data_IF_869218580702
#
_entry.id   IF_869218580702
#
_cell.length_a   1.000
_cell.length_b   1.000
_cell.length_c   1.000
_cell.angle_alpha   90.00
_cell.angle_beta   90.00
_cell.angle_gamma   90.00
#
_symmetry.space_group_name_H-M   'P 1'
#
loop_
_entity.id
_entity.type
_entity.pdbx_description
1 polymer ?
#
# COMPACT_ATOMS: atom_id res chain seq x y z
N UNK A 1 -65.27 -3.76 -42.27
CA UNK A 1 -65.10 -3.08 -40.67
C UNK A 1 -64.29 -3.58 -40.30
N UNK A 2 -62.97 -3.63 -39.51
CA UNK A 2 -61.58 -3.56 -38.68
C UNK A 2 -61.80 -4.83 -38.62
N UNK A 3 -60.95 -6.25 -38.51
CA UNK A 3 -60.62 -7.00 -38.21
C UNK A 3 -60.17 -7.00 -36.82
N UNK A 4 -60.52 -7.47 -35.69
CA UNK A 4 -59.68 -8.20 -34.19
C UNK A 4 -58.46 -8.24 -33.95
N UNK A 5 -57.43 -7.80 -33.74
CA UNK A 5 -55.93 -7.90 -33.89
C UNK A 5 -55.89 -8.37 -31.77
N UNK A 6 -55.73 -9.74 -31.58
CA UNK A 6 -55.61 -10.93 -30.36
C UNK A 6 -54.07 -10.51 -30.49
N UNK A 7 -53.79 -9.51 -29.69
CA UNK A 7 -52.53 -9.70 -29.09
C UNK A 7 -52.27 -11.45 -27.77
N UNK A 8 -51.49 -12.48 -28.31
CA UNK A 8 -51.06 -13.28 -27.78
C UNK A 8 -49.88 -13.07 -26.75
N UNK A 9 -50.35 -12.39 -25.66
CA UNK A 9 -48.97 -12.26 -24.49
C UNK A 9 -48.05 -13.71 -24.18
N UNK A 10 -46.76 -13.97 -24.79
CA UNK A 10 -45.75 -14.97 -24.54
C UNK A 10 -45.25 -14.47 -23.22
N UNK A 11 -45.70 -15.60 -22.48
CA UNK A 11 -45.42 -15.60 -20.88
C UNK A 11 -43.65 -16.25 -20.90
N UNK A 12 -43.01 -15.47 -21.16
CA UNK A 12 -41.81 -15.55 -20.86
C UNK A 12 -41.49 -16.37 -19.48
N UNK A 13 -40.99 -17.88 -19.42
CA UNK A 13 -40.78 -18.58 -18.25
C UNK A 13 -39.66 -17.93 -17.32
N UNK A 14 -39.47 -16.80 -16.91
CA UNK A 14 -38.05 -16.55 -16.09
C UNK A 14 -37.70 -18.27 -14.97
N UNK A 15 -36.83 -18.67 -15.27
CA UNK A 15 -36.25 -19.59 -14.68
C UNK A 15 -35.55 -18.80 -13.71
N UNK A 16 -36.12 -18.74 -12.44
CA UNK A 16 -35.88 -18.77 -10.91
C UNK A 16 -34.68 -19.10 -10.77
N UNK A 17 -33.16 -19.00 -10.58
CA UNK A 17 -32.31 -19.76 -10.50
C UNK A 17 -32.54 -20.07 -8.92
N UNK A 18 -32.57 -20.83 -8.49
CA UNK A 18 -32.72 -21.24 -7.28
C UNK A 18 -30.89 -20.61 -6.21
N UNK A 19 -31.05 -19.32 -5.34
CA UNK A 19 -30.00 -18.62 -5.27
C UNK A 19 -29.38 -20.55 -3.89
N UNK A 20 -28.04 -20.72 -4.70
CA UNK A 20 -27.66 -21.96 -3.88
C UNK A 20 -27.43 -21.05 -2.26
N UNK A 21 -27.82 -21.70 -1.52
CA UNK A 21 -28.21 -21.16 0.21
C UNK A 21 -26.63 -21.31 0.72
N UNK A 22 -25.98 -20.09 0.70
CA UNK A 22 -24.80 -20.31 1.09
C UNK A 22 -24.46 -21.09 2.59
N UNK A 23 -23.04 -22.12 2.18
CA UNK A 23 -23.18 -22.58 3.48
C UNK A 23 -22.35 -22.05 4.74
N UNK A 24 -23.42 -22.59 5.69
CA UNK A 24 -23.02 -22.07 7.14
C UNK A 24 -21.62 -22.12 7.50
N UNK A 25 -20.76 -20.71 7.86
CA UNK A 25 -19.24 -20.24 7.84
C UNK A 25 -18.71 -21.51 8.93
N UNK A 26 -18.00 -22.41 8.79
CA UNK A 26 -17.64 -23.01 9.57
C UNK A 26 -16.70 -22.25 11.12
N UNK A 27 -17.44 -23.05 12.06
CA UNK A 27 -16.98 -22.63 13.37
C UNK A 27 -15.42 -22.45 13.71
N UNK A 28 -15.04 -23.58 13.34
CA UNK A 28 -13.03 -23.76 13.29
C UNK A 28 -12.30 -23.73 11.70
N UNK A 29 -12.05 -23.25 11.96
CA UNK A 29 -10.38 -23.43 10.32
C UNK A 29 -10.46 -24.50 10.03
N UNK A 30 -9.69 -25.81 11.08
CA UNK A 30 -9.43 -27.07 10.54
C UNK A 30 -10.76 -27.46 9.73
N UNK A 31 -12.11 -27.75 9.82
CA UNK A 31 -13.05 -27.95 9.26
C UNK A 31 -13.13 -27.86 7.64
N UNK A 32 -12.09 -26.46 7.55
CA UNK A 32 -11.64 -26.15 6.13
C UNK A 32 -10.78 -26.48 5.26
N UNK A 33 -10.07 -27.37 5.99
CA UNK A 33 -8.52 -28.18 5.59
C UNK A 33 -9.42 -29.62 4.81
N UNK A 34 -8.52 -30.22 3.73
CA UNK A 34 -8.57 -31.48 3.40
C UNK A 34 -8.45 -32.20 4.49
N UNK A 35 -8.97 -33.95 4.31
CA UNK A 35 -8.31 -34.97 4.84
C UNK A 35 -6.53 -34.89 5.09
N UNK A 36 -6.11 -34.93 3.79
CA UNK A 36 -5.05 -34.86 3.64
C UNK A 36 -4.09 -33.87 4.83
N UNK A 37 -4.05 -33.14 4.49
CA UNK A 37 -3.86 -31.68 5.37
C UNK A 37 -4.25 -32.48 7.03
N UNK A 38 -5.37 -32.54 7.22
CA UNK A 38 -5.61 -32.81 8.53
C UNK A 38 -4.56 -34.11 9.09
N UNK A 39 -4.79 -35.54 8.09
CA UNK A 39 -3.58 -36.18 8.72
C UNK A 39 -2.12 -36.06 8.63
N UNK A 40 -2.04 -34.84 8.31
CA UNK A 40 -0.72 -34.08 8.18
C UNK A 40 0.08 -33.50 9.41
N UNK A 41 -1.41 -32.67 9.76
CA UNK A 41 -1.22 -32.25 11.04
C UNK A 41 -1.11 -33.27 11.84
N UNK A 42 -2.27 -34.11 12.05
CA UNK A 42 -2.45 -35.10 13.37
C UNK A 42 -0.83 -35.71 13.30
N UNK A 43 0.00 -36.18 11.96
CA UNK A 43 0.81 -36.60 12.04
C UNK A 43 1.83 -35.71 12.70
N UNK A 44 2.52 -34.58 12.68
CA UNK A 44 3.06 -33.34 12.99
C UNK A 44 2.49 -33.61 14.98
N UNK A 45 1.31 -33.19 15.29
CA UNK A 45 0.92 -33.53 16.31
C UNK A 45 1.21 -34.63 17.61
N UNK A 46 1.67 -35.17 16.49
CA UNK A 46 1.66 -37.13 17.42
C UNK A 46 0.67 -37.28 17.64
N UNK A 47 -0.18 -37.35 17.12
CA UNK A 47 -1.75 -37.74 17.43
C UNK A 47 -2.39 -38.64 16.48
N UNK A 48 -3.15 -39.52 16.74
CA UNK A 48 -3.61 -40.39 15.93
C UNK A 48 -3.88 -40.13 14.26
N UNK A 49 -4.18 -40.81 13.40
CA UNK A 49 -4.20 -40.23 11.90
C UNK A 49 -5.27 -41.27 11.43
N UNK A 50 -6.31 -41.90 12.12
CA UNK A 50 -7.15 -42.42 11.21
C UNK A 50 -8.86 -42.10 11.85
N UNK A 51 -9.63 -42.09 10.68
CA UNK A 51 -10.93 -41.80 11.33
C UNK A 51 -11.50 -41.27 10.09
N UNK A 52 -12.85 -40.50 9.86
CA UNK A 52 -13.61 -39.39 9.45
C UNK A 52 -12.99 -38.02 9.72
N UNK A 53 -13.42 -37.48 8.61
CA UNK A 53 -13.00 -35.62 9.04
C UNK A 53 -13.53 -35.40 10.31
N UNK A 54 -14.45 -35.59 10.85
CA UNK A 54 -15.04 -34.91 12.09
C UNK A 54 -14.10 -35.15 13.10
N UNK A 55 -13.71 -36.61 13.11
CA UNK A 55 -12.44 -37.51 13.96
C UNK A 55 -11.56 -36.78 14.30
N UNK A 56 -10.95 -36.48 12.54
CA UNK A 56 -9.38 -35.74 13.07
C UNK A 56 -9.45 -34.36 13.53
N UNK A 57 -10.49 -33.67 13.24
CA UNK A 57 -10.69 -32.14 13.60
C UNK A 57 -10.57 -32.46 14.95
N UNK A 58 -11.74 -33.56 15.64
CA UNK A 58 -11.56 -33.47 17.26
C UNK A 58 -10.42 -34.26 17.82
N UNK A 59 -9.72 -34.88 17.27
CA UNK A 59 -8.40 -35.10 17.82
C UNK A 59 -7.49 -34.12 17.84
N UNK A 60 -7.28 -33.21 16.82
CA UNK A 60 -6.25 -31.95 16.69
C UNK A 60 -7.60 -30.72 17.81
N UNK A 61 -8.20 -30.60 17.84
CA UNK A 61 -8.83 -29.82 19.23
C UNK A 61 -8.81 -30.66 20.25
N UNK A 62 -8.21 -31.52 20.42
CA UNK A 62 -8.04 -32.00 22.19
C UNK A 62 -6.97 -31.99 22.23
N UNK A 63 -5.92 -31.39 21.55
CA UNK A 63 -4.23 -30.45 22.15
C UNK A 63 -4.48 -29.21 22.22
N UNK A 64 -4.44 -28.56 23.36
CA UNK A 64 -4.99 -27.72 23.86
C UNK A 64 -4.02 -26.38 22.32
N UNK A 65 -2.19 -26.76 22.30
CA UNK A 65 -1.41 -25.59 21.72
C UNK A 65 -1.98 -25.81 20.35
N UNK A 66 -2.87 -27.33 19.88
CA UNK A 66 -3.28 -26.79 18.62
C UNK A 66 -4.23 -26.01 18.09
N UNK A 67 -5.00 -26.64 19.47
CA UNK A 67 -6.83 -25.98 19.52
C UNK A 67 -6.70 -24.16 19.14
N UNK A 68 -5.70 -23.92 19.88
CA UNK A 68 -5.27 -22.35 19.50
C UNK A 68 -5.33 -22.04 18.22
N UNK A 69 -4.76 -22.35 17.12
CA UNK A 69 -4.73 -22.48 15.85
C UNK A 69 -6.46 -22.62 14.86
N UNK A 70 -7.28 -23.01 15.66
CA UNK A 70 -8.30 -23.21 15.17
C UNK A 70 -9.41 -21.60 14.85
N UNK A 71 -8.67 -20.50 15.93
CA UNK A 71 -9.49 -19.38 15.86
C UNK A 71 -8.83 -18.41 15.61
N UNK A 72 -7.28 -18.62 15.91
CA UNK A 72 -6.53 -17.26 15.22
C UNK A 72 -6.65 -17.02 13.45
N UNK A 73 -6.37 -15.86 13.76
CA UNK A 73 -5.85 -15.20 12.43
C UNK A 73 -4.53 -15.50 12.02
N UNK A 74 -4.44 -15.40 10.48
CA UNK A 74 -2.86 -15.21 9.97
C UNK A 74 -1.78 -14.51 10.66
N UNK A 75 -2.31 -13.24 10.57
CA UNK A 75 -1.14 -12.48 11.62
C UNK A 75 -0.78 -12.81 12.48
N UNK A 76 -1.41 -13.34 13.78
CA UNK A 76 -1.23 -14.02 14.95
C UNK A 76 0.01 -15.54 14.41
N UNK A 77 -0.34 -16.14 13.73
CA UNK A 77 0.45 -16.96 13.38
C UNK A 77 1.79 -16.69 12.90
N UNK A 78 2.04 -15.72 11.72
CA UNK A 78 2.87 -14.79 11.35
C UNK A 78 3.51 -14.57 12.66
N UNK A 79 3.33 -14.20 13.65
CA UNK A 79 3.77 -13.17 14.67
C UNK A 79 4.74 -14.82 15.73
N UNK A 80 3.99 -15.27 16.11
CA UNK A 80 4.44 -16.46 16.72
C UNK A 80 5.67 -17.34 15.34
N UNK A 81 5.34 -17.65 14.34
CA UNK A 81 6.38 -18.06 13.32
C UNK A 81 7.65 -17.40 13.97
N UNK A 82 7.67 -15.77 13.45
CA UNK A 82 9.02 -14.39 13.46
C UNK A 82 9.36 -15.54 14.82
N UNK A 83 8.89 -15.28 15.79
CA UNK A 83 9.13 -15.80 17.63
C UNK A 83 9.91 -16.92 17.24
N UNK A 84 9.45 -17.66 16.81
CA UNK A 84 10.52 -18.98 16.98
C UNK A 84 11.49 -18.78 15.55
N UNK A 85 12.06 -18.06 15.28
CA UNK A 85 12.81 -17.92 13.94
C UNK A 85 12.60 -18.99 12.54
N UNK A 86 10.67 -19.02 12.32
CA UNK A 86 10.39 -20.24 11.32
C UNK A 86 10.27 -19.43 10.13
N UNK A 87 9.79 -19.56 8.84
CA UNK A 87 9.48 -18.81 7.68
C UNK A 87 8.01 -18.53 7.90
N UNK A 88 7.85 -17.77 7.77
CA UNK A 88 6.65 -17.01 7.47
C UNK A 88 5.59 -17.42 6.15
N UNK A 89 6.22 -17.44 5.44
CA UNK A 89 5.77 -17.76 3.84
C UNK A 89 4.29 -18.38 3.91
N UNK A 90 4.13 -18.68 2.37
CA UNK A 90 3.02 -20.03 2.60
C UNK A 90 1.53 -19.59 3.08
N UNK A 91 0.10 -20.29 3.01
CA UNK A 91 -0.88 -20.25 3.50
C UNK A 91 -0.81 -20.48 4.67
N UNK A 92 -2.23 -20.44 5.37
CA UNK A 92 -2.29 -20.59 6.80
C UNK A 92 -2.14 -22.26 7.34
N UNK A 93 -2.39 -22.90 6.64
CA UNK A 93 -1.78 -24.31 6.47
C UNK A 93 -0.49 -24.57 7.06
N UNK A 94 0.36 -24.98 5.73
CA UNK A 94 1.75 -24.74 6.15
C UNK A 94 2.55 -23.99 7.36
N UNK A 95 1.80 -22.85 7.51
CA UNK A 95 2.35 -21.66 8.79
C UNK A 95 1.55 -22.68 9.92
N UNK A 96 0.83 -22.84 10.23
CA UNK A 96 0.59 -23.79 11.62
C UNK A 96 1.29 -25.30 11.49
N UNK A 97 1.39 -25.94 10.06
CA UNK A 97 2.24 -27.05 10.00
C UNK A 97 3.60 -27.08 10.97
N UNK A 98 4.85 -26.18 10.35
CA UNK A 98 5.40 -25.88 10.91
C UNK A 98 5.65 -25.23 12.50
N UNK A 99 5.20 -24.45 13.00
CA UNK A 99 4.34 -24.21 14.32
C UNK A 99 4.26 -25.38 15.19
N UNK A 100 3.44 -26.45 14.53
CA UNK A 100 3.30 -27.69 15.42
C UNK A 100 4.52 -28.78 14.88
N UNK A 101 5.20 -28.84 14.00
CA UNK A 101 6.68 -28.99 14.03
C UNK A 101 7.63 -29.29 14.79
N UNK A 102 7.89 -27.83 15.24
CA UNK A 102 8.95 -27.11 15.96
C UNK A 102 8.27 -27.00 17.54
N UNK A 103 6.97 -27.48 17.67
CA UNK A 103 6.86 -27.48 19.41
C UNK A 103 7.19 -28.95 19.71
N UNK A 104 6.49 -30.10 18.09
CA UNK A 104 6.55 -31.25 18.72
C UNK A 104 8.19 -31.76 18.19
N UNK A 105 8.68 -31.19 18.16
CA UNK A 105 10.22 -31.77 17.80
C UNK A 105 9.98 -32.91 16.25
N UNK A 106 8.47 -32.29 15.35
CA UNK A 106 8.54 -33.72 14.29
C UNK A 106 9.01 -33.22 13.11
N UNK A 107 9.11 -34.06 12.17
CA UNK A 107 9.77 -33.62 10.62
C UNK A 107 10.95 -32.56 10.64
N UNK A 108 10.98 -31.72 9.79
CA UNK A 108 11.92 -30.47 9.60
C UNK A 108 11.09 -29.37 9.32
N UNK A 109 10.93 -28.40 10.34
CA UNK A 109 10.51 -27.50 9.69
C UNK A 109 11.65 -26.40 10.04
N UNK A 110 10.96 -25.72 8.45
CA UNK A 110 11.91 -25.17 7.24
C UNK A 110 12.16 -23.91 8.58
N UNK A 111 13.31 -23.51 9.00
CA UNK A 111 14.06 -22.53 9.76
C UNK A 111 13.99 -21.05 8.70
N UNK A 112 13.82 -20.12 9.26
CA UNK A 112 14.08 -18.74 8.48
C UNK A 112 15.27 -18.36 8.77
N UNK A 113 15.93 -18.10 7.49
CA UNK A 113 17.81 -17.55 7.24
C UNK A 113 17.87 -16.23 8.47
N UNK A 114 18.41 -16.96 8.98
CA UNK A 114 19.22 -16.13 10.61
C UNK A 114 20.52 -15.47 10.34
N UNK A 115 20.87 -14.50 11.26
CA UNK A 115 22.34 -14.25 10.73
C UNK A 115 22.64 -13.70 12.17
N UNK A 116 23.97 -13.50 12.45
CA UNK A 116 24.03 -13.60 13.91
C UNK A 116 24.81 -12.00 14.32
N UNK A 117 24.30 -11.18 15.25
CA UNK A 117 24.25 -9.60 15.19
C UNK A 117 24.80 -9.84 16.61
N UNK A 118 26.27 -8.92 17.00
CA UNK A 118 26.04 -8.87 18.29
C UNK A 118 25.30 -7.87 18.80
N UNK A 119 24.62 -7.23 19.94
CA UNK A 119 24.09 -6.82 20.35
C UNK A 119 25.14 -5.53 21.09
N UNK A 120 24.90 -4.47 20.78
CA UNK A 120 25.73 -3.30 21.26
C UNK A 120 25.67 -3.15 22.66
N UNK A 121 24.18 -3.27 23.72
CA UNK A 121 24.10 -3.15 24.62
C UNK A 121 24.26 -4.20 25.58
N UNK A 122 24.44 -5.43 25.36
CA UNK A 122 24.80 -6.83 26.14
C UNK A 122 26.13 -7.63 25.79
N UNK A 123 26.88 -7.29 24.36
CA UNK A 123 27.86 -7.96 24.14
C UNK A 123 27.53 -9.13 23.89
N UNK A 124 25.91 -9.55 23.81
CA UNK A 124 25.88 -11.33 23.69
C UNK A 124 25.58 -11.01 21.93
N UNK A 125 25.96 -12.35 21.35
CA UNK A 125 25.29 -12.93 20.06
C UNK A 125 24.02 -13.34 20.20
N UNK A 126 23.45 -12.57 19.18
CA UNK A 126 21.45 -12.73 18.97
C UNK A 126 21.59 -13.08 17.36
N UNK A 127 20.63 -13.86 17.49
CA UNK A 127 20.45 -14.57 16.02
C UNK A 127 19.32 -13.52 15.93
N UNK A 128 19.52 -12.83 14.61
CA UNK A 128 18.16 -11.76 14.19
C UNK A 128 18.02 -12.92 12.68
N UNK A 129 16.81 -12.22 12.29
CA UNK A 129 16.34 -13.09 10.95
C UNK A 129 16.99 -12.09 9.62
N UNK A 130 17.33 -13.06 8.68
CA UNK A 130 18.27 -12.17 7.57
C UNK A 130 16.85 -11.39 6.79
N UNK A 131 17.10 -10.40 7.57
CA UNK A 131 16.00 -9.12 6.39
C UNK A 131 16.87 -9.05 4.63
N UNK A 132 16.55 -10.05 4.04
CA UNK A 132 16.95 -9.62 2.42
C UNK A 132 16.71 -8.38 2.01
N UNK A 133 18.27 -7.61 1.90
CA UNK A 133 18.22 -6.48 1.34
C UNK A 133 17.88 -6.56 0.00
N UNK A 134 16.12 -6.16 -0.10
CA UNK A 134 15.53 -5.61 -1.42
C UNK A 134 16.02 -4.62 -2.11
N UNK A 135 17.03 -5.01 -2.91
CA UNK A 135 17.48 -3.69 -3.44
C UNK A 135 16.52 -3.00 -4.53
N UNK A 136 15.68 -2.15 -3.92
CA UNK A 136 14.72 -1.69 -4.63
C UNK A 136 15.13 -0.87 -6.49
N UNK A 137 14.41 -1.41 -7.44
CA UNK A 137 14.85 -0.52 -8.83
C UNK A 137 13.94 0.21 -9.14
N UNK A 138 14.50 0.90 -9.57
CA UNK A 138 13.32 2.73 -9.70
C UNK A 138 12.36 2.10 -10.96
N UNK A 139 12.11 1.06 -11.90
CA UNK A 139 11.40 0.49 -12.47
C UNK A 139 10.27 0.00 -11.04
N UNK A 140 10.94 -0.83 -10.57
CA UNK A 140 9.69 -1.04 -9.53
C UNK A 140 9.07 -0.45 -8.52
N UNK A 141 9.76 0.47 -8.23
CA UNK A 141 9.19 1.05 -7.43
C UNK A 141 8.01 2.14 -8.10
N UNK A 142 8.40 2.77 -9.81
CA UNK A 142 7.02 3.30 -10.73
C UNK A 142 6.21 2.17 -11.15
N UNK A 143 6.32 1.33 -11.08
CA UNK A 143 4.96 0.24 -11.39
C UNK A 143 4.28 -0.20 -9.96
N UNK A 144 4.58 -0.04 -8.65
CA UNK A 144 4.79 -0.21 -7.47
C UNK A 144 3.31 1.00 -7.31
N UNK A 145 3.40 2.16 -8.28
CA UNK A 145 3.00 3.35 -7.47
C UNK A 145 2.00 3.49 -8.58
N UNK A 146 2.41 3.03 -10.17
CA UNK A 146 1.16 2.80 -11.15
C UNK A 146 0.33 1.93 -10.64
N UNK A 147 0.18 0.63 -10.38
CA UNK A 147 -1.03 -0.16 -10.32
C UNK A 147 -1.41 0.02 -8.96
N UNK A 148 -1.17 0.96 -7.76
CA UNK A 148 -1.80 1.78 -6.99
C UNK A 148 -3.05 2.60 -7.72
N UNK A 149 -2.49 3.41 -8.26
CA UNK A 149 -3.36 4.71 -8.91
C UNK A 149 -4.43 3.67 -9.11
N UNK A 150 -3.69 2.84 -10.42
CA UNK A 150 -4.81 2.27 -11.29
C UNK A 150 -5.67 1.22 -10.76
N UNK A 151 -5.33 1.00 -9.18
CA UNK A 151 -6.55 0.60 -8.96
C UNK A 151 -7.59 0.98 -8.60
N UNK A 152 -7.57 2.50 -8.40
CA UNK A 152 -8.95 3.30 -8.61
C UNK A 152 -10.23 2.36 -9.15
N UNK A 153 -10.10 1.57 -10.00
CA UNK A 153 -11.43 1.02 -10.56
C UNK A 153 -11.96 -0.08 -9.73
N UNK A 154 -10.98 -0.68 -8.69
CA UNK A 154 -11.54 -1.69 -7.40
C UNK A 154 -12.83 -0.89 -6.50
N UNK A 155 -13.46 -1.75 -6.32
CA UNK A 155 -14.76 -1.34 -5.97
C UNK A 155 -14.95 -0.75 -4.63
N UNK A 156 -14.09 -1.09 -3.79
CA UNK A 156 -13.66 -0.62 -2.51
C UNK A 156 -13.56 0.85 -2.54
N UNK A 157 -12.50 1.11 -3.81
CA UNK A 157 -12.96 2.87 -4.15
C UNK A 157 -14.09 3.37 -5.23
N UNK A 158 -14.54 2.41 -5.05
CA UNK A 158 -16.12 2.98 -5.99
C UNK A 158 -16.96 3.46 -5.33
N UNK A 159 -17.28 5.18 -4.96
CA UNK A 159 -18.92 4.92 -4.32
C UNK A 159 -19.75 5.32 -5.60
N UNK A 160 -21.25 5.45 -5.28
CA UNK A 160 -22.45 6.29 -5.76
C UNK A 160 -21.95 7.33 -5.98
N UNK A 161 -21.03 8.10 -5.15
CA UNK A 161 -20.35 9.85 -5.58
C UNK A 161 -19.28 9.65 -6.01
N UNK A 162 -18.02 8.51 -6.13
CA UNK A 162 -16.90 8.74 -6.62
C UNK A 162 -15.83 8.26 -5.09
N UNK A 163 -14.22 8.11 -5.90
CA UNK A 163 -13.53 7.37 -5.19
C UNK A 163 -13.37 8.10 -3.85
N UNK A 164 -13.75 7.02 -2.48
CA UNK A 164 -13.64 7.10 -1.38
C UNK A 164 -12.13 7.12 -0.87
N UNK A 165 -11.15 8.08 -0.43
CA UNK A 165 -9.36 7.67 0.24
C UNK A 165 -8.65 7.26 -0.64
N UNK A 166 -8.87 7.14 -2.29
CA UNK A 166 -8.05 6.32 -2.99
C UNK A 166 -6.85 7.34 -3.12
N UNK A 167 -6.56 8.89 -3.33
CA UNK A 167 -5.30 9.50 -2.75
C UNK A 167 -4.30 9.40 -1.79
N UNK A 168 -5.17 9.54 -0.59
CA UNK A 168 -4.41 9.27 0.91
C UNK A 168 -4.12 7.93 0.47
N UNK A 169 -4.44 6.49 0.16
CA UNK A 169 -3.47 5.60 0.07
C UNK A 169 -2.50 5.26 -1.01
N UNK A 170 -2.71 6.00 -2.00
CA UNK A 170 -1.43 6.36 -2.94
C UNK A 170 -0.31 6.79 -1.88
N UNK A 171 -0.36 8.07 -1.65
CA UNK A 171 0.40 8.83 -1.36
C UNK A 171 1.57 8.24 0.09
N UNK A 172 -0.17 7.50 0.96
CA UNK A 172 0.66 6.46 2.31
C UNK A 172 1.62 5.58 1.51
N UNK A 173 0.94 4.57 0.48
CA UNK A 173 2.22 4.15 -0.01
C UNK A 173 3.62 4.61 -0.71
N UNK A 174 3.43 5.45 -1.03
CA UNK A 174 4.58 6.17 -1.35
C UNK A 174 5.63 6.68 -0.36
N UNK A 175 5.16 7.24 0.59
CA UNK A 175 5.54 7.37 1.79
C UNK A 175 6.50 6.08 2.36
N UNK A 176 5.43 5.29 2.45
CA UNK A 176 5.88 4.02 2.88
C UNK A 176 7.15 3.11 2.11
N UNK A 177 7.21 3.16 1.12
CA UNK A 177 8.07 3.16 0.09
C UNK A 177 9.54 3.23 0.04
N UNK A 178 9.08 5.17 0.28
CA UNK A 178 10.58 6.11 0.40
C UNK A 178 11.16 5.68 2.37
N UNK A 179 10.09 5.32 2.98
CA UNK A 179 11.12 5.12 4.04
C UNK A 179 11.90 3.66 4.57
N UNK A 180 11.01 2.99 3.86
CA UNK A 180 11.49 1.19 4.05
C UNK A 180 12.45 1.34 2.99
N UNK A 181 12.79 1.89 1.80
CA UNK A 181 13.50 1.71 0.66
C UNK A 181 14.73 3.00 0.88
N UNK A 182 14.24 3.99 1.42
CA UNK A 182 15.78 4.83 1.62
C UNK A 182 16.30 4.96 1.94
N UNK A 183 15.09 5.43 3.19
CA UNK A 183 15.89 5.53 4.76
C UNK A 183 15.99 4.40 5.79
N UNK A 184 15.42 3.71 6.17
CA UNK A 184 15.26 2.67 7.10
C UNK A 184 16.65 1.44 6.61
N UNK A 185 16.47 1.20 4.92
CA UNK A 185 17.53 0.49 4.69
C UNK A 185 19.00 1.28 4.63
N UNK A 186 18.88 1.94 4.74
CA UNK A 186 20.45 3.06 4.64
C UNK A 186 20.95 3.44 3.32
N UNK A 187 19.98 3.31 2.37
CA UNK A 187 20.00 3.18 1.05
C UNK A 187 20.79 5.13 0.45
N UNK A 188 20.60 5.78 1.25
CA UNK A 188 21.18 6.92 1.43
C UNK A 188 22.45 7.13 2.11
N UNK A 189 23.60 6.70 3.06
CA UNK A 189 24.66 5.99 3.19
C UNK A 189 25.25 5.25 1.75
N UNK A 190 24.41 3.84 1.93
CA UNK A 190 25.58 3.26 1.03
C UNK A 190 25.17 3.40 -0.95
N UNK A 191 24.34 4.01 -1.36
CA UNK A 191 24.13 4.20 -2.35
C UNK A 191 23.25 5.51 -3.15
N UNK A 192 23.84 6.59 -2.57
CA UNK A 192 22.58 7.79 -2.35
C UNK A 192 22.01 8.56 -3.70
N UNK A 193 22.90 7.95 -5.16
CA UNK A 193 22.35 7.92 -6.09
C UNK A 193 21.62 7.04 -7.03
N UNK A 194 21.14 5.57 -6.25
CA UNK A 194 20.12 4.72 -6.39
C UNK A 194 18.60 5.47 -5.30
N UNK A 195 19.15 5.84 -4.49
CA UNK A 195 18.02 6.79 -3.64
C UNK A 195 17.49 7.49 -4.15
N UNK A 196 17.78 8.64 -4.77
CA UNK A 196 17.47 9.39 -5.84
C UNK A 196 16.85 9.12 -6.91
N UNK A 197 17.14 8.32 -7.51
CA UNK A 197 16.55 7.28 -8.90
C UNK A 197 14.74 6.83 -8.33
N UNK A 198 15.39 6.07 -7.35
CA UNK A 198 13.76 5.59 -7.02
C UNK A 198 12.94 6.40 -6.26
N UNK A 199 13.08 7.50 -5.45
CA UNK A 199 12.58 8.60 -5.05
C UNK A 199 11.63 9.38 -6.33
N UNK A 200 12.86 9.68 -7.19
CA UNK A 200 12.45 10.35 -8.59
C UNK A 200 11.65 9.60 -9.18
N UNK A 201 11.54 8.34 -9.56
CA UNK A 201 11.10 7.18 -10.16
C UNK A 201 9.18 7.57 -9.54
N UNK A 202 9.39 7.50 -7.92
CA UNK A 202 8.02 7.52 -7.40
C UNK A 202 6.87 8.82 -7.29
N UNK A 203 7.92 9.94 -7.67
CA UNK A 203 7.23 10.69 -8.04
C UNK A 203 6.56 11.10 -9.65
N UNK A 204 7.67 10.52 -10.52
CA UNK A 204 7.22 10.47 -11.92
C UNK A 204 6.10 9.84 -11.81
N UNK A 205 6.24 8.55 -11.59
CA UNK A 205 4.61 7.62 -11.35
C UNK A 205 3.53 8.45 -10.95
N UNK A 206 3.26 9.55 -9.87
CA UNK A 206 1.90 10.28 -9.80
C UNK A 206 1.79 10.81 -10.97
N UNK A 207 3.23 11.79 -11.18
CA UNK A 207 2.60 12.29 -12.55
C UNK A 207 2.23 11.59 -13.82
N UNK A 208 3.10 11.11 -14.43
CA UNK A 208 2.16 10.41 -15.35
C UNK A 208 1.19 9.76 -15.28
N UNK A 209 0.57 9.06 -14.02
CA UNK A 209 -1.09 8.48 -13.75
C UNK A 209 -1.70 9.26 -12.89
N UNK A 210 -1.14 10.48 -13.56
CA UNK A 210 -2.25 11.48 -11.94
C UNK A 210 -3.57 11.46 -12.97
N UNK A 211 -4.51 11.67 -13.93
CA UNK A 211 -5.18 11.52 -14.77
C UNK A 211 -6.21 10.10 -14.21
N UNK A 212 -5.65 8.90 -13.73
CA UNK A 212 -6.70 8.34 -13.16
C UNK A 212 -6.88 8.43 -11.57
N UNK A 213 -6.19 9.33 -11.16
CA UNK A 213 -6.64 9.75 -9.72
C UNK A 213 -7.79 10.31 -9.80
N UNK A 214 -8.99 9.26 -9.35
CA UNK A 214 -10.25 9.82 -9.41
C UNK A 214 -10.80 11.61 -9.18
N UNK A 215 -10.15 11.46 -7.55
CA UNK A 215 -9.91 12.84 -6.70
C UNK A 215 -8.63 13.23 -6.06
N UNK A 216 -7.86 14.32 -6.62
CA UNK A 216 -6.63 14.10 -6.15
C UNK A 216 -6.34 15.14 -5.09
N UNK A 217 -7.53 15.78 -5.00
CA UNK A 217 -7.99 17.02 -3.83
C UNK A 217 -7.73 16.86 -2.98
N UNK A 218 -7.90 15.36 -1.92
CA UNK A 218 -8.47 14.41 -0.73
C UNK A 218 -7.53 14.02 -0.28
N UNK A 219 -6.15 14.25 -0.78
CA UNK A 219 -4.86 13.78 -0.19
C UNK A 219 -5.06 14.02 1.79
N UNK A 220 -5.02 15.32 1.78
CA UNK A 220 -5.58 15.70 3.11
C UNK A 220 -3.75 15.93 3.55
N UNK A 221 -3.76 15.33 4.91
CA UNK A 221 -1.92 15.58 5.35
C UNK A 221 -0.88 14.38 4.96
N UNK A 222 -1.34 13.55 4.22
CA UNK A 222 -0.58 12.48 3.13
C UNK A 222 0.26 12.87 2.32
N UNK A 223 -0.46 13.66 1.70
CA UNK A 223 1.09 14.70 0.19
C UNK A 223 1.63 15.34 1.31
N UNK A 224 1.73 15.92 2.51
CA UNK A 224 2.59 16.82 3.02
C UNK A 224 3.45 15.75 3.69
N UNK A 225 3.34 14.51 4.23
CA UNK A 225 3.99 13.81 5.35
C UNK A 225 4.60 12.89 3.96
N UNK A 226 4.39 12.85 2.78
CA UNK A 226 4.72 11.98 1.71
C UNK A 226 6.34 13.14 1.26
N UNK A 227 6.12 14.55 0.74
CA UNK A 227 7.07 14.93 0.73
C UNK A 227 7.86 15.86 1.23
N UNK A 228 7.79 15.81 3.08
CA UNK A 228 8.38 15.76 4.18
C UNK A 228 9.31 14.49 3.82
N UNK A 229 9.57 12.95 3.73
CA UNK A 229 10.21 11.95 3.06
C UNK A 229 10.89 11.83 2.01
N UNK A 230 10.40 12.88 1.21
CA UNK A 230 11.50 13.46 -0.20
C UNK A 230 12.22 14.46 0.44
N UNK A 231 12.14 15.29 1.03
CA UNK A 231 13.08 16.55 1.30
C UNK A 231 14.34 15.77 2.18
N UNK A 232 13.67 14.47 3.03
CA UNK A 232 15.26 13.78 3.63
C UNK A 232 15.64 12.99 2.67
N UNK A 233 15.36 12.42 1.91
CA UNK A 233 16.30 11.47 0.56
C UNK A 233 16.86 12.85 -0.17
N UNK A 234 16.69 14.43 -0.40
CA UNK A 234 16.86 15.35 -1.74
C UNK A 234 17.90 15.78 -0.33
N UNK A 235 17.98 16.14 1.07
CA UNK A 235 18.93 16.28 1.88
C UNK A 235 20.20 15.93 1.50
N UNK A 236 20.45 14.72 1.79
CA UNK A 236 21.29 13.55 2.11
C UNK A 236 21.75 13.45 0.51
N UNK A 237 21.15 13.31 -0.61
CA UNK A 237 21.59 13.29 -2.08
C UNK A 237 22.10 14.53 -2.53
N UNK A 238 21.78 15.03 -2.25
CA UNK A 238 22.01 16.81 -2.71
C UNK A 238 23.70 17.51 -3.19
N UNK A 239 24.36 17.05 -2.53
CA UNK A 239 26.17 17.02 -2.68
C UNK A 239 26.49 15.91 -4.16
N UNK A 240 25.64 15.11 -4.25
CA UNK A 240 25.69 14.34 -5.66
C UNK A 240 25.41 14.20 -6.71
N UNK A 241 24.60 15.50 -6.94
CA UNK A 241 23.79 15.56 -7.65
C UNK A 241 24.17 16.49 -9.03
N UNK A 242 24.11 15.79 -10.43
CA UNK A 242 24.29 16.68 -10.86
C UNK A 242 23.09 17.90 -11.23
N UNK A 243 23.58 19.16 -12.36
CA UNK A 243 22.21 20.17 -12.71
C UNK A 243 21.50 19.67 -13.70
N UNK A 244 21.80 18.30 -14.19
CA UNK A 244 21.09 17.67 -15.45
C UNK A 244 19.80 17.29 -14.44
N UNK A 245 20.21 16.41 -13.19
CA UNK A 245 19.21 15.50 -12.22
C UNK A 245 19.08 16.94 -11.48
N UNK A 246 19.36 17.22 -11.07
CA UNK A 246 18.67 18.73 -10.35
C UNK A 246 17.62 19.12 -10.98
N UNK A 247 17.64 19.64 -12.12
CA UNK A 247 16.92 20.14 -13.40
C UNK A 247 15.44 19.03 -13.54
N UNK A 248 15.98 17.98 -13.72
CA UNK A 248 15.03 16.93 -14.53
C UNK A 248 14.18 16.79 -12.93
N UNK A 249 14.89 16.48 -11.64
CA UNK A 249 13.84 16.46 -10.17
C UNK A 249 13.13 17.69 -10.11
N UNK A 250 13.96 19.03 -9.87
CA UNK A 250 12.42 19.84 -10.33
C UNK A 250 11.19 20.07 -11.36
N UNK A 251 11.65 19.44 -12.38
CA UNK A 251 10.76 19.64 -13.69
C UNK A 251 9.43 18.51 -12.86
N UNK A 252 9.96 17.47 -12.37
CA UNK A 252 9.07 16.59 -11.89
C UNK A 252 8.05 17.11 -10.50
N UNK A 253 8.93 17.60 -9.65
CA UNK A 253 8.23 18.33 -9.24
C UNK A 253 6.77 19.40 -9.00
N UNK A 254 7.63 20.23 -9.93
CA UNK A 254 6.82 20.78 -10.82
C UNK A 254 5.59 20.86 -11.48
N UNK A 255 5.38 19.64 -12.02
CA UNK A 255 4.55 19.11 -12.61
C UNK A 255 3.61 18.39 -11.70
N UNK A 256 4.05 17.45 -10.56
CA UNK A 256 3.32 17.18 -9.57
C UNK A 256 2.74 18.02 -8.62
N UNK A 257 3.42 19.73 -8.47
CA UNK A 257 2.63 20.82 -8.20
C UNK A 257 1.56 21.13 -8.74
N UNK A 258 1.33 21.30 -10.29
CA UNK A 258 0.09 21.61 -10.53
C UNK A 258 -1.26 20.72 -10.83
N UNK A 259 -0.58 19.25 -10.72
CA UNK A 259 -2.00 18.32 -11.05
C UNK A 259 -2.41 18.40 -9.85
N UNK A 260 -1.76 18.45 -8.36
CA UNK A 260 -1.97 18.59 -7.00
C UNK A 260 -2.57 20.03 -6.94
N UNK A 261 -2.37 20.66 -7.65
CA UNK A 261 -3.53 22.36 -7.84
C UNK A 261 -3.51 23.05 -6.00
N UNK A 262 -4.26 24.03 -5.96
CA UNK A 262 -4.43 24.50 -4.81
C UNK A 262 -5.09 23.78 -4.09
N UNK A 263 -5.85 22.29 -4.47
CA UNK A 263 -6.85 21.02 -3.68
C UNK A 263 -6.16 20.77 -2.63
N UNK A 264 -4.66 20.03 -3.07
CA UNK A 264 -3.65 19.26 -2.09
C UNK A 264 -2.86 20.10 -1.08
N UNK A 265 -2.74 21.06 -1.56
CA UNK A 265 -1.30 21.74 -0.76
C UNK A 265 -2.02 22.69 0.16
N UNK A 266 -2.83 22.83 0.00
CA UNK A 266 -3.66 24.39 0.70
C UNK A 266 -4.63 24.08 2.23
N UNK A 267 -4.75 22.77 1.84
CA UNK A 267 -5.86 22.33 3.13
C UNK A 267 -4.91 21.94 4.38
N UNK A 268 -5.18 23.27 4.82
CA UNK A 268 -5.23 23.16 6.29
C UNK A 268 -6.93 23.69 6.65
N UNK A 269 -8.33 22.34 6.45
CA UNK A 269 -9.06 22.66 7.21
C UNK A 269 -9.37 21.92 7.99
N UNK A 270 -9.82 23.24 8.63
CA UNK A 270 -10.47 22.31 9.66
C UNK A 270 -11.61 21.64 9.54
N UNK A 271 -10.75 19.91 10.42
CA UNK A 271 -12.02 18.83 9.92
C UNK A 271 -13.53 19.37 10.59
N UNK A 272 -14.30 20.12 9.27
CA UNK A 272 -15.94 19.88 10.17
C UNK A 272 -16.09 18.34 9.89
N UNK A 273 -15.50 17.83 10.99
CA UNK A 273 -16.94 16.74 11.47
C UNK A 273 -17.78 17.04 11.84
N UNK A 274 -19.01 16.99 11.02
CA UNK A 274 -20.69 17.11 11.26
C UNK A 274 -20.86 16.11 12.36
N UNK A 275 -20.91 16.50 13.14
CA UNK A 275 -20.94 15.37 14.66
C UNK A 275 -21.09 16.06 15.88
N UNK A 276 -22.27 16.67 16.02
CA UNK A 276 -22.97 17.46 17.37
C UNK A 276 -22.38 17.21 18.64
N UNK A 277 -21.32 17.90 18.73
CA UNK A 277 -20.26 18.37 19.08
C UNK A 277 -19.78 19.96 19.70
N UNK A 278 -20.27 20.98 20.24
CA UNK A 278 -20.21 22.02 20.13
C UNK A 278 -18.63 22.47 20.75
N UNK A 279 -17.39 22.34 20.31
CA UNK A 279 -16.33 22.71 20.53
C UNK A 279 -15.95 24.04 19.85
N UNK A 280 -15.81 25.19 20.09
CA UNK A 280 -15.79 26.60 20.44
C UNK A 280 -14.22 26.63 19.80
N UNK A 281 -13.65 26.61 18.42
CA UNK A 281 -12.57 26.74 17.67
C UNK A 281 -11.55 28.32 18.02
N UNK A 282 -10.80 28.31 19.01
CA UNK A 282 -10.15 29.42 18.98
C UNK A 282 -9.52 29.77 17.56
N UNK A 283 -9.48 30.87 17.05
CA UNK A 283 -9.17 31.11 15.42
C UNK A 283 -8.09 30.83 15.51
N UNK A 284 -7.07 29.96 14.89
CA UNK A 284 -5.71 30.16 14.45
C UNK A 284 -6.18 30.81 13.23
N UNK A 285 -4.75 31.89 13.31
CA UNK A 285 -4.83 33.41 12.42
C UNK A 285 -3.72 32.56 10.71
N UNK A 286 -5.01 32.50 10.37
CA UNK A 286 -4.84 31.80 8.82
C UNK A 286 -4.02 32.58 8.09
N UNK A 287 -2.86 34.05 8.37
CA UNK A 287 -1.80 34.31 7.85
C UNK A 287 -0.77 34.22 8.23
N UNK A 288 -0.40 32.56 8.55
CA UNK A 288 1.01 32.37 8.59
C UNK A 288 0.82 31.93 6.67
N UNK A 289 2.24 32.30 6.35
CA UNK A 289 2.66 32.40 4.54
C UNK A 289 2.70 30.91 4.16
N UNK A 290 1.21 31.14 3.48
CA UNK A 290 1.50 29.41 2.81
C UNK A 290 2.87 28.64 2.16
N UNK A 291 3.30 28.36 3.07
CA UNK A 291 4.63 27.42 2.37
C UNK A 291 4.18 26.51 1.28
N UNK A 292 4.02 26.63 0.35
CA UNK A 292 3.76 25.07 -0.75
C UNK A 292 4.87 24.10 -0.44
N UNK A 293 4.56 23.53 -0.06
CA UNK A 293 5.58 22.23 0.57
C UNK A 293 6.74 21.67 -0.62
N UNK A 294 5.95 21.39 -1.47
CA UNK A 294 6.53 21.37 -3.12
C UNK A 294 7.84 22.20 -3.20
N UNK A 295 7.34 23.37 -2.87
CA UNK A 295 8.29 24.96 -3.03
C UNK A 295 9.69 24.77 -2.68
N UNK A 296 9.18 24.09 -1.14
CA UNK A 296 10.28 23.57 -0.04
C UNK A 296 11.10 22.44 -0.32
N UNK A 297 10.21 21.44 -1.00
CA UNK A 297 11.02 20.50 -1.22
C UNK A 297 12.24 20.40 -2.58
N UNK A 298 11.52 21.55 -3.48
CA UNK A 298 13.07 21.93 -4.65
C UNK A 298 13.27 22.89 -3.91
N UNK A 299 13.65 24.27 -3.05
CA UNK A 299 14.19 24.75 -2.50
C UNK A 299 15.17 23.70 -1.79
N UNK A 300 15.41 22.88 -1.63
CA UNK A 300 15.92 21.45 -0.52
C UNK A 300 17.51 21.36 -1.53
N UNK A 301 17.30 21.02 -2.78
CA UNK A 301 17.97 20.65 -4.08
C UNK A 301 18.17 22.03 -4.65
N UNK A 302 18.00 23.20 -5.17
CA UNK A 302 17.83 24.31 -5.57
C UNK A 302 17.23 25.60 -4.79
N UNK A 303 18.16 26.20 -3.63
CA UNK A 303 18.01 27.09 -3.07
C UNK A 303 17.45 28.35 -3.51
N UNK A 304 18.24 28.97 -4.87
CA UNK A 304 17.75 30.00 -5.65
C UNK A 304 16.25 29.83 -6.16
N UNK A 305 15.62 28.74 -6.25
CA UNK A 305 14.66 28.21 -6.99
C UNK A 305 13.34 29.49 -6.86
N UNK A 306 12.47 29.78 -7.12
CA UNK A 306 11.38 30.91 -7.59
C UNK A 306 10.91 30.99 -9.13
N UNK A 307 9.67 30.55 -8.60
CA UNK A 307 8.90 29.52 -9.43
C UNK A 307 8.15 31.04 -10.57
N UNK A 308 8.29 32.08 -10.03
CA UNK A 308 8.13 33.11 -10.79
C UNK A 308 9.16 33.62 -11.95
N UNK A 309 10.12 33.53 -11.19
CA UNK A 309 11.49 33.71 -12.29
C UNK A 309 11.75 32.51 -13.46
N UNK A 310 11.19 31.43 -12.96
CA UNK A 310 11.23 30.12 -13.49
C UNK A 310 10.24 30.28 -15.19
N UNK A 311 9.25 30.69 -14.97
CA UNK A 311 8.34 30.77 -16.00
C UNK A 311 8.51 31.71 -17.19
N UNK A 312 9.59 32.51 -17.00
CA UNK A 312 10.26 33.74 -17.58
C UNK A 312 11.19 32.85 -18.55
N UNK A 313 11.69 31.92 -18.49
CA UNK A 313 13.09 31.61 -19.44
C UNK A 313 12.73 30.87 -20.46
N UNK A 314 12.72 31.27 -21.82
CA UNK A 314 12.17 30.52 -23.06
C UNK A 314 12.79 29.42 -23.26
N UNK A 315 14.34 29.25 -22.95
CA UNK A 315 15.03 28.18 -22.91
C UNK A 315 14.86 26.92 -22.30
N UNK A 316 14.14 26.87 -21.06
CA UNK A 316 13.45 25.64 -20.37
C UNK A 316 12.39 25.61 -21.08
N UNK A 317 12.06 24.94 -22.16
CA UNK A 317 11.24 24.13 -22.57
C UNK A 317 10.34 23.70 -21.46
N UNK A 318 9.40 24.51 -21.54
CA UNK A 318 8.29 24.04 -20.70
C UNK A 318 8.31 22.20 -20.97
N UNK A 319 8.09 21.47 -19.85
CA UNK A 319 7.02 20.31 -19.80
C UNK A 319 5.96 20.92 -19.74
N UNK A 320 5.14 22.07 -20.41
CA UNK A 320 3.99 21.98 -20.45
C UNK A 320 3.27 20.30 -20.88
N UNK A 321 3.12 19.73 -20.16
CA UNK A 321 2.01 19.02 -20.11
C UNK A 321 0.78 20.23 -20.02
N UNK A 322 0.34 20.48 -21.63
CA UNK A 322 -0.81 21.69 -21.89
C UNK A 322 -2.06 20.44 -20.47
N UNK A 323 -2.76 21.29 -19.80
CA UNK A 323 -3.56 21.32 -19.19
C UNK A 323 -4.56 20.82 -20.25
N UNK A 324 -4.61 21.18 -21.42
CA UNK A 324 -5.34 20.97 -22.51
C UNK A 324 -5.43 19.74 -23.07
N UNK A 325 -3.96 18.88 -23.06
CA UNK A 325 -3.70 17.82 -23.50
C UNK A 325 -4.26 16.84 -22.76
N UNK A 326 -4.41 17.45 -21.83
CA UNK A 326 -4.59 16.49 -20.10
C UNK A 326 -6.06 16.33 -20.57
N UNK A 327 -7.09 17.10 -20.30
CA UNK A 327 -8.40 17.96 -20.88
C UNK A 327 -8.58 17.10 -22.11
N UNK A 328 -7.69 16.91 -22.95
CA UNK A 328 -8.75 16.48 -24.18
C UNK A 328 -8.20 14.94 -24.26
N UNK A 329 -7.20 14.46 -23.40
CA UNK A 329 -7.20 13.17 -23.47
C UNK A 329 -7.65 12.41 -22.65
N UNK A 330 -8.45 13.07 -21.46
CA UNK A 330 -10.32 12.57 -20.72
C UNK A 330 -11.38 12.93 -21.27
N UNK A 331 -11.42 13.58 -23.06
CA UNK A 331 -12.57 13.98 -23.11
C UNK A 331 -13.59 14.83 -22.13
N UNK A 332 -12.41 15.65 -21.41
CA UNK A 332 -13.10 17.10 -20.52
C UNK A 332 -13.47 18.01 -21.73
N UNK A 333 -14.54 18.83 -22.40
CA UNK A 333 -13.95 19.75 -22.51
C UNK A 333 -13.79 21.32 -22.20
N UNK A 334 -12.41 21.73 -22.16
CA UNK A 334 -11.79 22.80 -21.15
C UNK A 334 -12.10 24.28 -22.12
N UNK A 335 -13.04 25.58 -21.69
CA UNK A 335 -13.12 26.65 -21.91
C UNK A 335 -11.90 27.43 -22.75
#
# INVERSE_FOLDING_TARGET
GLPFLLYTTSRRGGSKNAAKKKKPKADNWFETLSVAQLKDLCKAAKVRRSGSKPMLCRQLLSDNYIRSFGHCNQNQIKHELKEKMLVQSGNKYTQVLRLVQNEKGTGQAKRAATETIIDDETGEEVQVLKKRKIIPKPETMYARIEKKIKSVSQYKYQTNYGSKQHAPDVFDMLKKLLNEFCIENKMLETDPMLAFRVAKAGFSALYYNWQFMERPGYAGDYAPFTLRRLEIVLKAVRHVLSQEDIEEMVAVLENVNVCMGDYCVNMSYPIVMQGNASWQYEGFDHKAEKINIIHSAIRVIMPSYDEKKRDTNPKRKHLNCDMRGLAAMNGIPYP
#
